data_IF_826132653119
#
_entry.id   IF_826132653119
#
_cell.length_a   1.000
_cell.length_b   1.000
_cell.length_c   1.000
_cell.angle_alpha   90.00
_cell.angle_beta   90.00
_cell.angle_gamma   90.00
#
_symmetry.space_group_name_H-M   'P 1'
#
loop_
_entity.id
_entity.type
_entity.pdbx_description
1 polymer ?
#
# COMPACT_ATOMS: atom_id res chain seq x y z
N UNK A 1 5.51 15.17 -12.73
CA UNK A 1 3.93 14.70 -12.75
C UNK A 1 3.49 13.85 -12.27
N UNK A 2 2.55 13.67 -11.84
CA UNK A 2 2.12 13.16 -10.68
C UNK A 2 1.26 12.53 -11.43
N UNK A 3 0.30 11.46 -11.69
CA UNK A 3 -0.65 10.70 -12.31
C UNK A 3 -1.74 11.55 -13.26
N UNK A 4 -1.46 11.26 -14.73
CA UNK A 4 -2.78 11.33 -15.74
C UNK A 4 -3.21 10.28 -16.15
N UNK A 5 -4.46 10.37 -15.54
CA UNK A 5 -5.80 9.78 -15.86
C UNK A 5 -6.81 10.03 -16.67
N UNK A 6 -6.49 11.50 -17.13
CA UNK A 6 -7.14 11.92 -18.00
C UNK A 6 -6.81 12.75 -19.10
N UNK A 7 -7.49 12.73 -20.33
CA UNK A 7 -6.84 13.10 -22.01
C UNK A 7 -6.45 14.94 -21.00
N UNK A 8 -6.99 15.45 -20.11
CA UNK A 8 -6.74 16.80 -19.75
C UNK A 8 -5.70 16.93 -19.14
N UNK A 9 -5.23 16.54 -17.83
CA UNK A 9 -3.86 15.91 -17.45
C UNK A 9 -2.83 15.55 -18.51
N UNK A 10 -3.37 14.64 -19.24
CA UNK A 10 -1.78 14.50 -20.66
C UNK A 10 -1.84 15.72 -21.21
N UNK A 11 -2.61 16.33 -21.68
CA UNK A 11 -2.33 17.84 -22.31
C UNK A 11 -1.63 18.82 -21.48
N UNK A 12 -1.78 18.96 -20.31
CA UNK A 12 -1.23 19.75 -19.51
C UNK A 12 0.31 19.23 -19.24
N UNK A 13 0.29 17.80 -19.16
CA UNK A 13 1.95 17.42 -18.90
C UNK A 13 2.79 17.63 -20.63
N UNK A 14 1.95 17.38 -21.61
CA UNK A 14 2.35 17.45 -23.24
C UNK A 14 2.66 19.12 -23.17
N UNK A 15 2.30 20.21 -22.48
CA UNK A 15 2.22 21.65 -22.41
C UNK A 15 3.44 21.93 -21.46
N UNK A 16 3.91 21.21 -20.70
CA UNK A 16 4.75 21.34 -19.56
C UNK A 16 6.28 20.55 -20.31
N UNK A 17 6.22 20.15 -20.68
CA UNK A 17 7.63 18.97 -21.67
C UNK A 17 7.76 20.40 -22.57
N UNK A 18 7.10 20.40 -23.70
CA UNK A 18 7.58 21.53 -24.54
C UNK A 18 7.70 22.75 -24.09
N UNK A 19 7.16 23.40 -22.84
CA UNK A 19 7.59 24.68 -22.14
C UNK A 19 9.40 24.15 -21.81
N UNK A 20 9.16 23.10 -21.21
CA UNK A 20 11.01 23.05 -21.27
C UNK A 20 11.85 23.02 -22.08
N UNK A 21 11.18 21.99 -23.27
CA UNK A 21 12.50 22.08 -23.88
C UNK A 21 12.77 23.58 -24.74
N UNK A 22 11.58 24.31 -24.72
CA UNK A 22 11.53 25.69 -25.09
C UNK A 22 12.40 26.58 -24.66
N UNK A 23 12.29 26.30 -22.87
CA UNK A 23 13.46 27.35 -21.84
C UNK A 23 14.59 26.59 -21.38
N UNK A 24 14.94 25.37 -22.21
CA UNK A 24 16.27 24.79 -22.19
C UNK A 24 17.11 24.70 -23.20
N UNK A 25 16.39 24.33 -24.59
CA UNK A 25 17.21 24.39 -25.44
C UNK A 25 17.32 23.19 -25.95
N UNK A 26 17.30 22.09 -24.66
CA UNK A 26 17.70 20.29 -24.55
C UNK A 26 16.29 19.96 -24.84
N UNK A 27 16.43 18.29 -25.88
CA UNK A 27 15.37 17.58 -25.57
C UNK A 27 15.17 17.12 -24.38
N UNK A 28 13.92 17.00 -23.53
CA UNK A 28 13.47 16.59 -22.46
C UNK A 28 13.60 15.02 -22.50
N UNK A 29 13.96 13.90 -21.52
CA UNK A 29 13.79 12.68 -21.57
C UNK A 29 12.29 12.39 -20.70
N UNK A 30 11.65 11.69 -20.89
CA UNK A 30 10.42 11.87 -20.15
C UNK A 30 10.07 10.40 -20.02
N UNK A 31 10.21 9.63 -18.48
CA UNK A 31 10.19 8.58 -18.32
C UNK A 31 8.41 8.14 -17.67
N UNK A 32 7.73 7.13 -18.26
CA UNK A 32 6.04 7.72 -18.72
C UNK A 32 6.01 6.01 -18.58
N UNK A 33 4.86 5.65 -17.49
CA UNK A 33 3.98 4.46 -16.85
C UNK A 33 2.48 4.88 -17.29
N UNK A 34 2.49 5.06 -18.47
CA UNK A 34 0.94 5.50 -19.06
C UNK A 34 0.94 4.52 -19.73
N UNK A 35 -0.47 3.92 -19.30
CA UNK A 35 -1.04 2.57 -20.22
C UNK A 35 -1.71 2.88 -21.15
N UNK A 36 -2.86 3.91 -21.30
CA UNK A 36 -3.81 4.84 -21.87
C UNK A 36 -3.33 5.10 -23.63
N UNK A 37 -4.03 4.79 -24.22
CA UNK A 37 -3.23 4.47 -25.81
C UNK A 37 -3.56 6.29 -25.88
N UNK A 38 -4.06 6.63 -25.44
CA UNK A 38 -4.97 8.16 -26.01
C UNK A 38 -3.54 9.14 -25.26
N UNK A 39 -3.41 9.18 -23.80
CA UNK A 39 -2.16 9.93 -23.46
C UNK A 39 -1.25 9.36 -24.30
N UNK A 40 -1.01 8.28 -24.11
CA UNK A 40 0.46 8.72 -25.15
C UNK A 40 0.76 8.88 -26.19
N UNK A 41 -0.31 8.76 -27.29
CA UNK A 41 -0.30 9.93 -28.06
C UNK A 41 -0.23 11.01 -27.91
N UNK A 42 -0.84 11.60 -27.15
CA UNK A 42 -0.55 13.04 -26.99
C UNK A 42 0.68 13.30 -26.29
N UNK A 43 1.43 12.59 -25.26
CA UNK A 43 2.80 12.50 -25.09
C UNK A 43 3.85 12.29 -26.14
N UNK A 44 3.51 11.80 -26.86
CA UNK A 44 4.37 11.16 -28.21
C UNK A 44 3.93 12.17 -29.40
N UNK A 45 3.23 13.06 -29.28
CA UNK A 45 3.16 14.64 -29.98
C UNK A 45 4.00 15.86 -29.68
N UNK A 46 5.05 15.49 -28.33
CA UNK A 46 6.03 16.50 -28.30
C UNK A 46 7.39 16.30 -28.80
N UNK A 47 8.32 17.01 -29.03
CA UNK A 47 9.54 16.85 -29.12
C UNK A 47 10.08 16.15 -28.03
N UNK A 48 10.19 15.13 -27.21
CA UNK A 48 10.76 14.54 -25.85
C UNK A 48 11.11 13.47 -26.43
N UNK A 49 11.94 12.44 -25.74
CA UNK A 49 12.61 11.24 -25.62
C UNK A 49 11.31 10.43 -24.79
N UNK A 50 10.24 9.82 -25.29
CA UNK A 50 9.44 9.41 -24.41
C UNK A 50 10.17 7.63 -23.91
N UNK A 51 10.24 7.59 -23.03
CA UNK A 51 10.55 6.07 -22.75
C UNK A 51 9.29 5.33 -21.47
N UNK A 52 8.53 4.97 -22.30
CA UNK A 52 7.43 4.09 -21.68
C UNK A 52 8.01 2.87 -21.29
N UNK A 53 7.80 2.60 -19.91
CA UNK A 53 8.54 1.52 -19.07
C UNK A 53 6.89 0.18 -19.10
N UNK A 54 6.13 0.59 -19.45
CA UNK A 54 5.57 -0.77 -19.40
C UNK A 54 5.45 -1.44 -20.78
N UNK A 55 5.28 -0.35 -22.11
CA UNK A 55 5.51 -0.89 -23.41
C UNK A 55 6.78 -1.90 -23.27
N UNK A 56 8.25 -0.89 -22.55
CA UNK A 56 9.23 -2.02 -22.73
C UNK A 56 9.25 -3.46 -22.00
N UNK A 57 8.43 -3.77 -21.54
CA UNK A 57 7.96 -5.06 -20.95
C UNK A 57 6.75 -6.07 -21.17
N UNK A 58 5.56 -5.13 -21.46
CA UNK A 58 4.63 -5.69 -22.45
C UNK A 58 5.06 -6.32 -23.99
N UNK A 59 5.22 -5.08 -24.69
CA UNK A 59 5.47 -5.96 -25.72
C UNK A 59 6.19 -7.07 -26.25
N UNK A 60 7.53 -7.13 -25.38
CA UNK A 60 7.92 -8.76 -25.92
C UNK A 60 7.46 -9.64 -25.22
N UNK A 61 6.30 -9.74 -24.19
CA UNK A 61 5.34 -10.36 -23.61
C UNK A 61 4.18 -11.10 -24.40
N UNK A 62 3.50 -9.65 -24.73
CA UNK A 62 2.50 -9.92 -25.74
C UNK A 62 3.00 -11.13 -27.06
N UNK A 63 4.50 -10.71 -27.59
CA UNK A 63 4.58 -10.98 -28.81
C UNK A 63 4.67 -12.69 -27.96
N UNK A 64 5.45 -13.13 -27.03
CA UNK A 64 5.67 -14.24 -26.87
C UNK A 64 4.52 -15.23 -26.32
N UNK A 65 3.61 -14.63 -25.81
CA UNK A 65 2.34 -15.50 -25.17
C UNK A 65 1.14 -15.20 -26.36
N UNK A 66 1.36 -14.51 -27.51
CA UNK A 66 0.64 -14.30 -28.61
C UNK A 66 -0.60 -13.69 -28.28
N UNK A 67 -0.92 -13.23 -26.83
CA UNK A 67 -1.78 -12.39 -26.09
C UNK A 67 -1.75 -10.73 -26.34
N UNK A 68 -2.64 -9.95 -26.35
CA UNK A 68 -2.39 -8.78 -26.27
C UNK A 68 -3.05 -8.05 -25.13
N UNK A 69 -1.98 -7.19 -24.29
CA UNK A 69 -2.72 -6.70 -22.80
C UNK A 69 -3.79 -5.95 -23.06
N UNK A 70 -4.54 -5.81 -22.06
CA UNK A 70 -6.13 -5.09 -22.14
C UNK A 70 -5.96 -3.80 -22.23
N UNK A 71 -4.22 -3.26 -21.90
CA UNK A 71 -4.59 -1.86 -21.96
C UNK A 71 -5.13 -1.05 -21.02
N UNK A 72 -6.03 -1.56 -20.38
CA UNK A 72 -6.74 -1.17 -19.23
C UNK A 72 -6.12 -0.72 -17.52
N UNK A 73 -6.25 0.79 -17.23
CA UNK A 73 -5.33 1.13 -16.23
C UNK A 73 -6.24 0.95 -14.97
N UNK A 74 -5.37 0.18 -14.01
CA UNK A 74 -6.18 -0.29 -12.55
C UNK A 74 -6.96 -1.35 -12.21
N UNK A 75 -6.45 -2.70 -13.57
CA UNK A 75 -7.21 -3.41 -13.88
C UNK A 75 -6.52 -4.80 -13.13
N UNK A 76 -7.02 -4.94 -12.28
CA UNK A 76 -5.74 -6.09 -11.01
C UNK A 76 -6.94 -7.23 -11.80
N UNK A 77 -6.12 -8.63 -11.94
CA UNK A 77 -6.63 -9.69 -11.68
C UNK A 77 -6.20 -9.82 -10.51
N UNK A 78 -8.04 -10.78 -10.17
CA UNK A 78 -8.40 -10.93 -8.98
C UNK A 78 -9.68 -10.19 -8.44
N UNK A 79 -9.69 -9.05 -8.65
CA UNK A 79 -11.33 -8.20 -8.58
C UNK A 79 -13.10 -8.43 -8.70
N UNK A 80 -12.35 -9.83 -9.83
CA UNK A 80 -14.09 -10.18 -10.12
C UNK A 80 -14.76 -10.94 -9.51
N UNK A 81 -14.62 -11.39 -7.99
CA UNK A 81 -15.47 -11.39 -7.03
C UNK A 81 -15.97 -10.64 -6.43
N UNK A 82 -15.23 -9.62 -5.56
CA UNK A 82 -16.05 -8.99 -4.29
C UNK A 82 -16.12 -7.21 -4.47
N UNK A 83 -15.41 -6.86 -5.48
CA UNK A 83 -15.01 -4.99 -6.02
C UNK A 83 -15.55 -4.93 -6.88
N UNK A 84 -16.74 -4.78 -7.10
CA UNK A 84 -17.43 -4.34 -8.44
C UNK A 84 -17.58 -2.72 -8.03
N UNK A 85 -16.78 -1.97 -9.24
CA UNK A 85 -16.38 -0.62 -9.30
C UNK A 85 -15.83 0.56 -8.52
N UNK A 86 -15.33 -0.28 -7.72
CA UNK A 86 -14.24 0.70 -6.84
C UNK A 86 -13.54 1.16 -7.94
N UNK A 87 -13.08 3.10 -7.85
CA UNK A 87 -12.64 3.77 -8.48
C UNK A 87 -10.66 2.86 -7.98
N UNK A 88 -9.98 3.07 -9.47
CA UNK A 88 -8.89 3.29 -9.03
C UNK A 88 -8.33 4.41 -8.05
N UNK A 89 -8.83 5.23 -8.15
CA UNK A 89 -8.50 6.76 -6.93
C UNK A 89 -8.55 5.91 -5.57
N UNK A 90 -10.06 5.55 -5.35
CA UNK A 90 -10.33 4.66 -4.02
C UNK A 90 -9.22 4.07 -3.47
N UNK A 91 -8.85 3.11 -4.15
CA UNK A 91 -7.71 2.16 -4.42
C UNK A 91 -6.25 2.55 -3.61
N UNK A 92 -6.05 3.65 -4.14
CA UNK A 92 -5.15 4.70 -4.28
C UNK A 92 -5.20 4.90 -3.14
N UNK A 93 -5.89 5.83 -2.61
CA UNK A 93 -5.91 6.73 -1.45
C UNK A 93 -6.52 5.79 -0.06
N UNK A 94 -6.78 4.39 -0.27
CA UNK A 94 -6.19 3.81 0.76
C UNK A 94 -5.35 3.44 0.86
N UNK A 95 -4.52 3.08 -0.01
CA UNK A 95 -2.76 2.37 0.02
C UNK A 95 -2.29 3.55 0.44
N UNK A 96 -2.56 4.84 0.26
CA UNK A 96 -1.55 5.94 0.78
C UNK A 96 -2.12 6.30 1.82
N UNK A 97 -2.85 6.27 2.35
CA UNK A 97 -3.49 5.85 4.33
C UNK A 97 -2.89 5.11 4.75
N UNK A 98 -3.02 3.68 4.29
CA UNK A 98 -2.76 2.67 5.34
C UNK A 98 -1.34 2.66 5.43
N UNK A 99 0.12 3.14 4.27
CA UNK A 99 1.50 3.76 4.56
C UNK A 99 1.57 4.67 5.34
N UNK A 100 0.60 5.82 4.89
CA UNK A 100 1.02 7.12 6.11
C UNK A 100 0.64 6.43 7.76
N UNK A 101 -0.41 5.57 8.24
CA UNK A 101 -1.02 5.28 9.15
C UNK A 101 -0.47 3.82 9.74
N UNK A 102 0.66 3.72 9.33
CA UNK A 102 1.69 2.36 9.77
C UNK A 102 2.46 2.19 11.11
N UNK A 103 2.64 1.55 11.86
CA UNK A 103 3.38 1.70 12.93
C UNK A 103 2.68 2.82 13.83
N UNK A 104 1.31 2.83 13.96
CA UNK A 104 1.15 4.00 15.02
C UNK A 104 1.17 5.04 15.04
N UNK A 105 1.64 5.65 13.74
CA UNK A 105 2.36 6.13 14.17
C UNK A 105 1.27 8.49 14.44
N UNK A 106 0.05 7.88 13.49
CA UNK A 106 -1.19 9.00 14.05
C UNK A 106 -2.21 8.60 14.47
N UNK A 107 -2.65 8.58 15.73
CA UNK A 107 -3.58 8.14 16.57
C UNK A 107 -4.88 9.15 16.58
N UNK A 108 -4.72 10.18 15.65
CA UNK A 108 -5.51 11.27 15.24
C UNK A 108 -6.28 11.42 14.49
N UNK A 109 -6.06 10.55 13.23
CA UNK A 109 -6.86 10.11 11.97
C UNK A 109 -7.30 8.82 11.89
N UNK A 110 -7.41 7.56 13.37
CA UNK A 110 -8.10 6.47 13.30
C UNK A 110 -9.79 6.65 13.00
N UNK A 111 -10.56 8.19 13.57
CA UNK A 111 -12.03 8.15 12.84
C UNK A 111 -12.14 8.16 11.37
N UNK A 112 -10.93 7.88 10.44
CA UNK A 112 -10.59 8.04 9.00
C UNK A 112 -10.64 6.58 8.69
N UNK A 113 -10.34 5.36 9.37
CA UNK A 113 -10.46 4.49 9.30
C UNK A 113 -11.42 3.56 9.13
N UNK A 114 -11.64 2.47 8.22
CA UNK A 114 -12.61 1.77 8.16
C UNK A 114 -11.79 0.24 8.79
N UNK A 115 -10.94 -0.40 9.17
CA UNK A 115 -10.17 -1.12 9.63
C UNK A 115 -8.87 -0.40 10.59
N UNK A 116 -9.19 -1.20 11.51
CA UNK A 116 -7.65 -0.65 13.24
C UNK A 116 -6.71 -2.01 12.99
N UNK A 117 -5.91 -2.82 12.66
CA UNK A 117 -5.48 -3.75 13.03
C UNK A 117 -4.33 -3.48 14.50
N UNK A 118 -4.32 -4.30 15.18
CA UNK A 118 -4.12 -4.32 16.41
C UNK A 118 -3.60 -5.59 16.62
N UNK A 119 -2.35 -5.68 17.25
CA UNK A 119 -1.26 -7.13 17.74
C UNK A 119 0.14 -6.78 18.02
N UNK A 120 0.59 -7.67 18.27
CA UNK A 120 2.20 -7.75 18.93
C UNK A 120 3.12 -7.28 17.71
N UNK A 121 4.42 -6.29 17.86
CA UNK A 121 5.40 -6.39 16.70
C UNK A 121 5.36 -7.73 15.79
N UNK A 122 5.48 -7.61 14.55
CA UNK A 122 5.58 -8.64 13.66
C UNK A 122 4.70 -9.60 13.82
N UNK A 123 3.78 -9.73 14.17
CA UNK A 123 2.21 -10.44 13.87
C UNK A 123 1.89 -10.31 12.11
N UNK A 124 2.44 -9.52 11.34
CA UNK A 124 1.67 -9.63 10.18
C UNK A 124 0.86 -8.35 9.66
N UNK A 125 0.66 -6.98 10.53
CA UNK A 125 -0.17 -6.07 10.40
C UNK A 125 0.05 -5.26 9.03
N UNK A 126 1.31 -5.04 9.08
CA UNK A 126 1.17 -3.97 7.56
C UNK A 126 1.06 -4.61 6.16
N UNK A 127 1.43 -6.44 6.25
CA UNK A 127 1.28 -6.81 5.19
C UNK A 127 -0.66 -7.03 4.73
N UNK A 128 -1.26 -7.30 5.91
CA UNK A 128 -2.44 -7.32 6.20
C UNK A 128 -3.17 -6.20 5.93
N UNK A 129 -2.83 -4.88 6.34
CA UNK A 129 -3.56 -3.79 5.74
C UNK A 129 -3.36 -3.60 4.63
N UNK A 130 -1.94 -3.27 3.70
CA UNK A 130 -1.48 -3.31 2.18
C UNK A 130 -3.20 -4.31 1.56
N UNK A 131 -2.89 -5.36 1.35
CA UNK A 131 -3.62 -6.72 1.50
C UNK A 131 -4.92 -6.21 1.29
N UNK A 132 -5.36 -5.53 2.28
CA UNK A 132 -7.11 -4.97 2.30
C UNK A 132 -7.07 -3.64 1.43
N UNK A 133 -6.04 -2.86 1.63
CA UNK A 133 -6.47 -1.71 1.35
C UNK A 133 -6.30 -1.98 -0.48
N UNK A 134 -4.94 -2.65 -1.18
CA UNK A 134 -4.98 -2.94 -2.64
C UNK A 134 -6.00 -3.36 -2.91
N UNK A 135 -6.49 -5.03 -2.22
CA UNK A 135 -7.62 -5.77 -3.18
C UNK A 135 -9.60 -5.23 -2.56
N UNK A 136 -9.51 -4.47 -1.67
CA UNK A 136 -10.86 -4.10 -0.59
C UNK A 136 -11.17 -2.60 -1.06
N UNK A 137 -10.03 -1.78 -1.17
CA UNK A 137 -9.51 -0.43 -0.99
C UNK A 137 -10.02 0.10 -0.17
N UNK A 138 -9.70 -0.88 1.56
CA UNK A 138 -10.22 -0.16 2.60
C UNK A 138 -8.96 0.57 3.61
N UNK A 139 -9.40 1.57 4.09
CA UNK A 139 -8.23 2.29 4.52
C UNK A 139 -7.92 2.20 6.16
N UNK A 140 -6.62 1.12 5.99
CA UNK A 140 -6.48 0.73 6.99
C UNK A 140 -5.45 1.19 8.07
N UNK A 141 -5.47 1.19 9.35
CA UNK A 141 -4.42 1.50 10.31
C UNK A 141 -3.93 0.28 11.11
N UNK A 142 -3.02 0.89 11.23
CA UNK A 142 -2.08 -0.36 12.25
C UNK A 142 -1.60 0.14 13.61
N UNK A 143 -1.65 -0.87 14.60
CA UNK A 143 -1.42 -0.39 15.72
C UNK A 143 -0.27 -1.47 16.36
N UNK A 144 0.88 -1.32 16.68
CA UNK A 144 1.49 -2.25 17.54
C UNK A 144 1.33 -2.25 18.91
N UNK A 145 1.02 -3.13 19.46
CA UNK A 145 1.08 -3.21 21.15
C UNK A 145 2.68 -2.60 21.42
N UNK A 146 2.69 -1.92 22.25
CA UNK A 146 3.36 -1.86 23.15
C UNK A 146 3.95 -2.32 24.19
N UNK A 147 5.35 -2.65 24.80
CA UNK A 147 5.50 -3.11 26.26
C UNK A 147 4.59 -2.55 27.35
N UNK A 148 4.41 -1.41 27.48
CA UNK A 148 3.25 -0.66 28.33
C UNK A 148 2.63 -1.41 28.24
N UNK A 149 1.42 -1.30 27.22
CA UNK A 149 -0.12 -2.09 26.64
C UNK A 149 0.01 -3.29 27.42
N UNK A 150 0.98 -4.34 26.89
CA UNK A 150 1.28 -5.73 27.59
C UNK A 150 1.24 -5.39 29.16
N UNK A 151 2.19 -4.89 29.85
CA UNK A 151 2.27 -4.80 31.13
C UNK A 151 1.17 -4.67 31.66
N UNK A 152 0.56 -3.41 31.33
CA UNK A 152 -0.85 -3.09 31.58
C UNK A 152 -2.36 -4.29 31.51
N UNK A 153 -1.57 -5.29 30.80
CA UNK A 153 -2.60 -6.18 30.20
C UNK A 153 -4.11 -5.02 29.71
N UNK A 154 -4.17 -4.42 29.01
CA UNK A 154 -5.56 -3.48 28.74
C UNK A 154 -5.05 -2.78 27.44
N UNK A 155 -6.18 -2.66 26.62
CA UNK A 155 -6.12 -2.03 25.31
C UNK A 155 -6.01 -0.33 25.74
N UNK A 156 -5.35 0.67 25.10
CA UNK A 156 -5.35 1.85 25.47
C UNK A 156 -6.49 2.66 24.87
N UNK A 157 -7.13 3.55 25.85
CA UNK A 157 -8.74 4.28 25.44
C UNK A 157 -9.03 4.86 24.15
N UNK A 158 -8.12 5.40 23.42
CA UNK A 158 -8.46 5.69 22.30
C UNK A 158 -8.41 4.46 21.16
N UNK A 159 -8.06 3.54 21.53
CA UNK A 159 -8.18 1.98 20.46
C UNK A 159 -9.58 1.90 20.99
N UNK A 160 -10.36 2.09 22.02
CA UNK A 160 -11.47 1.66 22.37
C UNK A 160 -12.44 1.84 22.08
N UNK A 161 -12.61 3.80 21.87
CA UNK A 161 -13.23 4.54 21.49
C UNK A 161 -13.70 4.14 19.75
N UNK A 162 -13.30 3.53 19.40
CA UNK A 162 -13.08 2.86 18.20
C UNK A 162 -13.40 0.80 18.12
N UNK A 163 -13.54 0.81 19.29
CA UNK A 163 -13.60 -0.55 19.41
C UNK A 163 -14.26 -1.60 18.04
N UNK A 164 -16.01 -1.05 17.40
CA UNK A 164 -16.23 -1.10 16.36
C UNK A 164 -15.87 -1.47 14.87
N UNK A 165 -13.88 -0.68 14.81
CA UNK A 165 -13.38 -1.02 13.93
C UNK A 165 -11.92 -2.14 14.34
N UNK A 166 -11.69 -2.40 14.92
CA UNK A 166 -10.95 -3.35 15.84
C UNK A 166 -10.73 -4.59 15.35
N UNK A 167 -9.61 -5.14 14.42
CA UNK A 167 -9.25 -6.45 14.22
C UNK A 167 -7.77 -6.90 14.66
N UNK A 168 -8.08 -8.04 15.94
CA UNK A 168 -7.10 -8.30 16.33
C UNK A 168 -5.60 -9.47 15.51
N UNK A 169 -4.73 -9.33 15.78
CA UNK A 169 -4.00 -10.38 14.59
C UNK A 169 -2.93 -10.65 15.67
N UNK A 170 -3.17 -12.40 15.45
CA UNK A 170 -1.84 -12.65 16.56
C UNK A 170 -1.51 -13.77 15.55
N UNK A 171 0.08 -14.25 16.01
CA UNK A 171 0.63 -15.53 15.28
C UNK A 171 0.76 -16.18 16.30
N UNK A 172 1.14 -17.57 16.06
CA UNK A 172 2.15 -18.74 17.02
C UNK A 172 3.39 -18.26 17.26
N UNK A 173 3.82 -18.53 18.55
CA UNK A 173 5.09 -18.27 19.21
C UNK A 173 6.09 -18.45 18.09
N UNK A 174 6.42 -19.73 17.33
CA UNK A 174 7.53 -20.11 16.65
C UNK A 174 7.85 -19.64 16.06
N UNK A 175 6.80 -19.12 14.81
CA UNK A 175 6.93 -18.41 13.73
C UNK A 175 7.34 -16.96 13.75
N UNK A 176 6.26 -16.48 14.93
CA UNK A 176 7.06 -14.83 15.87
C UNK A 176 8.39 -14.53 15.82
N UNK A 177 8.71 -15.70 16.68
CA UNK A 177 10.25 -16.09 17.30
C UNK A 177 11.11 -16.23 15.55
N UNK A 178 11.11 -16.95 14.83
CA UNK A 178 11.57 -16.67 13.68
C UNK A 178 11.89 -15.64 12.51
N UNK A 179 10.91 -14.96 12.77
CA UNK A 179 10.70 -13.80 11.71
C UNK A 179 11.47 -12.63 12.84
N UNK A 180 11.01 -12.32 14.20
CA UNK A 180 11.84 -11.45 14.98
C UNK A 180 13.85 -11.51 14.60
N UNK A 181 13.85 -12.78 15.07
CA UNK A 181 15.46 -13.35 14.72
C UNK A 181 16.08 -12.88 13.56
N UNK A 182 15.24 -12.87 12.59
CA UNK A 182 15.65 -13.01 10.96
C UNK A 182 16.38 -11.16 11.02
N UNK A 183 15.66 -10.27 11.48
CA UNK A 183 15.31 -8.88 11.58
C UNK A 183 16.66 -8.39 12.93
N UNK A 184 16.87 -9.19 13.96
CA UNK A 184 17.59 -8.16 15.50
C UNK A 184 17.99 -9.98 15.84
N UNK A 185 19.01 -10.46 14.92
CA UNK A 185 19.78 -11.49 15.36
C UNK A 185 20.07 -11.66 17.14
N UNK A 186 19.94 -12.56 17.90
CA UNK A 186 20.76 -12.55 19.39
C UNK A 186 20.20 -11.54 20.73
N UNK A 187 18.82 -11.36 20.02
CA UNK A 187 18.01 -10.15 20.65
C UNK A 187 16.81 -10.61 21.98
N UNK A 188 16.65 -10.27 23.31
CA UNK A 188 15.75 -10.94 24.23
C UNK A 188 14.80 -10.79 23.38
N UNK A 189 14.28 -9.44 22.28
CA UNK A 189 12.75 -9.71 21.58
C UNK A 189 12.37 -10.59 21.07
N UNK A 190 13.44 -11.17 20.15
CA UNK A 190 13.21 -12.77 19.73
C UNK A 190 13.32 -14.01 20.58
N UNK A 191 13.39 -13.86 21.42
CA UNK A 191 13.30 -14.79 22.37
C UNK A 191 11.91 -15.78 22.28
N UNK A 192 12.15 -17.38 22.55
CA UNK A 192 10.37 -17.94 22.44
C UNK A 192 10.05 -16.76 24.06
N UNK A 193 10.71 -17.49 24.93
CA UNK A 193 9.86 -17.21 25.83
C UNK A 193 9.12 -15.51 26.17
N UNK A 194 10.33 -14.44 25.53
CA UNK A 194 9.50 -12.59 25.36
C UNK A 194 8.22 -12.79 24.53
N UNK A 195 8.16 -13.94 23.13
CA UNK A 195 7.04 -13.88 22.05
C UNK A 195 5.75 -14.96 22.83
N UNK A 196 6.20 -15.67 23.57
CA UNK A 196 5.16 -16.52 24.24
C UNK A 196 4.37 -15.67 24.89
N UNK A 197 4.99 -14.74 26.26
CA UNK A 197 4.71 -13.80 27.00
C UNK A 197 4.13 -12.45 26.28
N UNK A 198 4.44 -11.96 25.20
CA UNK A 198 3.40 -11.03 24.23
C UNK A 198 2.44 -11.44 23.47
N UNK A 199 2.34 -12.87 22.99
CA UNK A 199 1.09 -13.41 22.67
C UNK A 199 0.54 -13.71 23.19
N UNK A 200 0.73 -14.26 24.86
CA UNK A 200 -0.25 -14.85 25.64
C UNK A 200 -0.81 -13.51 26.15
N UNK A 201 -0.17 -12.63 26.37
CA UNK A 201 -1.09 -11.24 27.03
C UNK A 201 -1.94 -10.54 25.95
N UNK A 202 -1.43 -10.59 24.88
CA UNK A 202 -2.11 -9.69 23.57
C UNK A 202 -3.37 -11.04 23.12
N UNK A 203 -3.35 -11.78 23.55
CA UNK A 203 -4.56 -12.79 23.30
C UNK A 203 -5.65 -12.90 24.36
N UNK A 204 -5.20 -12.49 25.97
CA UNK A 204 -6.01 -12.12 26.50
C UNK A 204 -6.92 -11.02 26.69
N UNK A 205 -5.83 -9.76 26.32
CA UNK A 205 -6.66 -8.45 25.81
C UNK A 205 -7.84 -8.60 25.08
N UNK A 206 -7.66 -9.63 23.81
CA UNK A 206 -8.36 -9.49 22.94
C UNK A 206 -9.98 -10.04 23.62
N UNK A 207 -9.96 -10.84 24.04
CA UNK A 207 -10.94 -11.60 24.61
C UNK A 207 -11.90 -10.45 25.45
N UNK A 208 -11.90 -9.33 25.97
CA UNK A 208 -12.09 -8.39 26.76
C UNK A 208 -12.83 -7.03 25.65
#
# INVERSE_FOLDING_TARGET
LSFIDTREKATIASNKIKTAYRTSGKQPIVFSTLVDENGQRILKSTDACIINLFNAFLDPLEQAFGEISSHVQGKFQGSSGISGNLSYQQRLDAIDYSLSHDDGVRYDQYDEADVILVGVSRCGKTPTSLYLAMNFSLKVSNYPLTEEDLDKNVLPDFLLKHKHKLVALTIKVVPLSKIRRARRPDSDYSSLKVCEREVRISEEMFEH
#
